data_IF_643325274060
#
_entry.id   IF_643325274060
#
_cell.length_a   1.000
_cell.length_b   1.000
_cell.length_c   1.000
_cell.angle_alpha   90.00
_cell.angle_beta   90.00
_cell.angle_gamma   90.00
#
_symmetry.space_group_name_H-M   'P 1'
#
loop_
_entity.id
_entity.type
_entity.pdbx_description
1 polymer ?
#
# COMPACT_ATOMS: atom_id res chain seq x y z
N UNK A 1 -4.32 -2.40 13.19
CA UNK A 1 -4.43 -1.16 12.23
C UNK A 1 -5.13 0.11 13.01
N UNK A 2 -4.37 1.16 13.71
CA UNK A 2 -4.97 2.26 14.74
C UNK A 2 -5.62 2.94 13.78
N UNK A 3 -6.84 3.06 13.44
CA UNK A 3 -7.73 4.10 13.07
C UNK A 3 -7.75 5.14 13.86
N UNK A 4 -7.45 6.51 14.03
CA UNK A 4 -7.52 7.03 14.59
C UNK A 4 -8.38 8.36 13.51
N UNK A 5 -9.87 8.52 13.82
CA UNK A 5 -10.93 9.38 13.53
C UNK A 5 -10.31 10.89 13.38
N UNK A 6 -10.34 11.83 12.20
CA UNK A 6 -9.93 12.86 12.42
C UNK A 6 -10.37 14.17 12.95
N UNK A 7 -8.98 14.79 14.14
CA UNK A 7 -9.98 15.66 15.14
C UNK A 7 -9.22 15.85 15.97
N UNK A 8 -8.37 14.92 16.65
CA UNK A 8 -7.86 14.46 17.61
C UNK A 8 -6.56 14.87 17.76
N UNK A 9 -5.75 15.66 17.88
CA UNK A 9 -4.31 16.17 17.51
C UNK A 9 -3.68 15.67 19.11
N UNK A 10 -4.34 15.64 19.84
CA UNK A 10 -3.45 14.80 21.55
C UNK A 10 -3.57 13.26 20.86
N UNK A 11 -4.21 12.51 20.37
CA UNK A 11 -4.62 11.13 20.02
C UNK A 11 -3.26 10.55 19.11
N UNK A 12 -3.71 11.82 18.14
CA UNK A 12 -2.06 11.45 17.07
C UNK A 12 -0.78 11.90 17.53
N UNK A 13 -0.47 12.81 18.52
CA UNK A 13 0.89 12.30 19.18
C UNK A 13 0.36 10.95 20.22
N UNK A 14 -0.01 10.67 20.67
CA UNK A 14 -0.06 9.84 21.52
C UNK A 14 0.55 8.37 20.68
N UNK A 15 -0.73 8.42 19.31
CA UNK A 15 -0.31 7.14 18.88
C UNK A 15 0.66 6.76 17.88
N UNK A 16 1.33 8.22 17.58
CA UNK A 16 2.79 8.45 17.52
C UNK A 16 3.68 7.35 18.04
N UNK A 17 3.91 8.21 18.98
CA UNK A 17 4.54 7.93 20.31
C UNK A 17 4.66 6.48 20.35
N UNK A 18 3.74 5.81 20.85
CA UNK A 18 3.17 4.59 20.80
C UNK A 18 4.27 3.38 19.28
N UNK A 19 3.93 3.78 18.33
CA UNK A 19 4.27 3.60 17.14
C UNK A 19 6.13 3.76 17.13
N UNK A 20 6.40 4.99 17.36
CA UNK A 20 8.20 4.98 17.54
C UNK A 20 8.73 4.19 18.53
N UNK A 21 8.04 4.22 19.90
CA UNK A 21 8.62 3.35 21.14
C UNK A 21 8.75 1.80 20.29
N UNK A 22 7.39 1.26 19.78
CA UNK A 22 7.74 0.00 19.35
C UNK A 22 8.09 -0.52 18.62
N UNK A 23 8.60 0.67 17.76
CA UNK A 23 9.50 0.29 16.31
C UNK A 23 10.97 0.25 16.59
N UNK A 24 11.39 1.09 17.69
CA UNK A 24 12.56 1.18 17.72
C UNK A 24 13.14 0.36 19.49
N UNK A 25 12.06 -0.02 19.99
CA UNK A 25 12.65 -0.15 21.26
C UNK A 25 11.92 -1.91 21.95
N UNK A 26 11.16 -2.51 21.23
CA UNK A 26 10.24 -3.78 21.37
C UNK A 26 10.37 -4.47 20.39
N UNK A 27 10.06 -3.63 18.87
CA UNK A 27 10.04 -4.91 18.25
C UNK A 27 11.65 -5.54 17.66
N UNK A 28 11.83 -7.10 17.38
CA UNK A 28 12.83 -7.42 17.09
C UNK A 28 12.81 -6.87 15.69
N UNK A 29 14.45 -7.12 14.99
CA UNK A 29 15.23 -6.31 13.69
C UNK A 29 13.85 -6.48 12.65
N UNK A 30 14.30 -8.10 12.60
CA UNK A 30 13.25 -8.90 11.54
C UNK A 30 12.00 -8.76 11.79
N UNK A 31 10.97 -8.43 12.61
CA UNK A 31 10.01 -8.03 13.16
C UNK A 31 9.46 -6.80 12.45
N UNK A 32 10.39 -5.54 12.77
CA UNK A 32 10.25 -4.28 12.36
C UNK A 32 10.61 -4.15 10.88
N UNK A 33 11.55 -4.71 10.35
CA UNK A 33 11.41 -5.17 8.92
C UNK A 33 10.14 -5.53 8.32
N UNK A 34 9.86 -6.79 8.67
CA UNK A 34 8.42 -7.05 8.21
C UNK A 34 6.83 -6.35 8.24
N UNK A 35 6.53 -5.44 9.51
CA UNK A 35 5.97 -4.24 9.87
C UNK A 35 6.66 -2.73 8.63
N UNK A 36 7.81 -2.81 8.38
CA UNK A 36 8.05 -1.57 8.04
C UNK A 36 7.35 -2.11 6.18
N UNK A 37 7.60 -2.81 5.84
CA UNK A 37 7.65 -3.19 4.53
C UNK A 37 6.14 -3.58 4.09
N UNK A 38 5.41 -3.64 5.33
CA UNK A 38 4.07 -3.60 4.76
C UNK A 38 3.21 -2.69 4.95
N UNK A 39 4.28 -1.57 5.42
CA UNK A 39 3.18 0.08 5.40
C UNK A 39 3.92 0.63 5.13
N UNK A 40 4.99 0.65 3.73
CA UNK A 40 5.16 1.23 2.57
C UNK A 40 5.84 0.69 1.47
N UNK A 41 4.94 0.51 0.74
CA UNK A 41 5.15 -0.22 -0.78
C UNK A 41 5.31 1.00 -2.27
N UNK A 42 6.72 0.44 -2.88
CA UNK A 42 7.07 1.30 -3.92
C UNK A 42 7.22 0.07 -4.99
N UNK A 43 5.59 0.07 -5.67
CA UNK A 43 5.74 -0.72 -6.94
C UNK A 43 6.35 -0.15 -8.07
N UNK A 44 6.69 1.08 -7.91
CA UNK A 44 7.82 1.63 -9.56
C UNK A 44 9.01 1.33 -9.34
N UNK A 45 9.66 0.98 -8.07
CA UNK A 45 10.93 1.04 -7.49
C UNK A 45 11.89 2.53 -7.48
N UNK A 46 11.06 3.67 -7.93
CA UNK A 46 11.67 4.88 -7.88
C UNK A 46 12.01 5.47 -6.39
N UNK A 47 12.75 6.14 -6.38
CA UNK A 47 12.91 6.51 -4.46
C UNK A 47 12.03 7.89 -4.61
N UNK A 48 11.77 7.99 -3.47
CA UNK A 48 10.36 8.85 -3.04
C UNK A 48 8.72 8.69 -3.61
N UNK A 49 9.02 7.41 -4.46
CA UNK A 49 7.50 7.06 -4.86
C UNK A 49 6.81 5.41 -4.16
N UNK A 50 6.56 6.28 -2.75
CA UNK A 50 6.12 4.97 -1.45
C UNK A 50 4.67 5.59 -1.38
N UNK A 51 4.02 4.41 -1.24
CA UNK A 51 2.45 4.58 -0.91
C UNK A 51 2.07 3.58 0.46
N UNK A 52 1.34 3.82 1.11
CA UNK A 52 1.00 3.27 1.95
C UNK A 52 0.19 1.66 1.21
N UNK A 53 0.65 0.68 1.85
CA UNK A 53 0.83 -0.98 1.51
C UNK A 53 -1.02 -0.57 1.77
N UNK A 54 -1.38 -0.60 2.60
CA UNK A 54 -2.85 -0.83 2.35
C UNK A 54 -3.58 -0.23 1.33
N UNK A 55 -3.71 1.29 1.59
CA UNK A 55 -3.95 1.72 0.75
C UNK A 55 -3.73 1.38 -1.15
N UNK A 56 -2.59 0.54 -1.43
CA UNK A 56 -2.59 0.52 -2.46
C UNK A 56 -3.26 -1.43 -2.71
N UNK A 57 -3.30 -1.61 -1.87
CA UNK A 57 -4.42 -2.91 -1.69
C UNK A 57 -5.75 -2.57 -2.35
N UNK A 58 -6.47 -1.41 -1.03
CA UNK A 58 -7.12 -0.61 -1.59
C UNK A 58 -7.12 -0.44 -2.90
N UNK A 59 -6.27 0.05 -3.47
CA UNK A 59 -6.84 1.06 -4.72
C UNK A 59 -6.76 -0.52 -5.87
N UNK A 60 -6.20 -1.82 -5.32
CA UNK A 60 -5.99 -2.56 -6.19
C UNK A 60 -7.36 -4.01 -6.36
N UNK A 61 -8.25 -4.17 -5.02
CA UNK A 61 -8.59 -4.72 -4.89
C UNK A 61 -9.65 -5.29 -5.75
N UNK A 62 -10.58 -4.07 -6.61
CA UNK A 62 -11.49 -4.46 -7.01
C UNK A 62 -10.95 -5.00 -8.61
N UNK A 63 -10.16 -4.17 -9.40
CA UNK A 63 -9.46 -4.51 -10.37
C UNK A 63 -8.60 -5.89 -10.22
N UNK A 64 -7.99 -6.21 -9.26
CA UNK A 64 -7.34 -7.51 -8.53
C UNK A 64 -8.75 -8.51 -9.07
N UNK A 65 -9.30 -8.61 -8.43
CA UNK A 65 -10.99 -9.36 -8.34
C UNK A 65 -11.35 -9.50 -10.14
N UNK A 66 -11.31 -8.09 -10.79
CA UNK A 66 -11.55 -8.25 -12.53
C UNK A 66 -10.47 -9.55 -12.75
N UNK A 67 -9.46 -9.55 -12.53
CA UNK A 67 -8.10 -10.59 -13.26
C UNK A 67 -7.72 -11.63 -12.61
N UNK A 68 -7.95 -12.04 -11.10
CA UNK A 68 -7.59 -13.07 -10.95
C UNK A 68 -9.10 -14.12 -10.82
N UNK A 69 -8.72 -15.37 -11.13
CA UNK A 69 -9.86 -16.65 -10.92
C UNK A 69 -10.06 -16.68 -9.49
N UNK A 70 -11.82 -17.05 -9.45
CA UNK A 70 -12.29 -17.24 -7.81
C UNK A 70 -11.62 -17.93 -7.05
N UNK A 71 -10.73 -19.25 -7.36
CA UNK A 71 -10.03 -19.92 -7.28
C UNK A 71 -8.69 -19.84 -6.35
N UNK A 72 -8.26 -18.41 -7.09
CA UNK A 72 -6.84 -17.69 -6.41
C UNK A 72 -6.79 -17.56 -5.29
N UNK A 73 -5.96 -17.46 -4.24
CA UNK A 73 -5.79 -16.80 -3.12
C UNK A 73 -4.88 -15.50 -3.15
N UNK A 74 -5.32 -14.27 -2.73
CA UNK A 74 -4.72 -13.33 -2.78
C UNK A 74 -2.93 -13.38 -2.48
N UNK A 75 -2.74 -13.99 -1.70
CA UNK A 75 -1.55 -14.65 -1.10
C UNK A 75 -0.59 -15.45 -1.98
N UNK A 76 -1.58 -16.08 -2.98
CA UNK A 76 -0.36 -16.74 -4.10
C UNK A 76 1.38 -15.79 -4.45
N UNK A 77 2.13 -16.60 -4.47
CA UNK A 77 3.23 -15.38 -4.77
C UNK A 77 2.88 -14.49 -6.62
N UNK A 78 2.23 -15.88 -7.35
CA UNK A 78 2.21 -15.09 -8.67
C UNK A 78 1.07 -13.88 -8.66
N UNK A 79 0.08 -13.61 -7.99
CA UNK A 79 -0.63 -12.59 -7.65
C UNK A 79 0.15 -11.49 -7.13
N UNK A 80 1.08 -11.85 -6.26
CA UNK A 80 1.20 -10.64 -5.24
C UNK A 80 2.97 -10.09 -5.95
N UNK A 81 3.44 -11.18 -6.92
CA UNK A 81 4.16 -10.72 -7.27
C UNK A 81 4.29 -10.40 -8.77
N UNK A 82 3.37 -10.62 -9.86
CA UNK A 82 3.22 -10.87 -10.78
C UNK A 82 2.27 -9.88 -11.46
N UNK A 83 0.76 -10.08 -10.81
CA UNK A 83 -0.18 -9.82 -11.30
C UNK A 83 -0.35 -8.33 -10.61
N UNK A 84 -0.63 -7.94 -9.36
CA UNK A 84 -0.54 -6.80 -8.64
C UNK A 84 0.34 -5.67 -9.18
N UNK A 85 1.84 -5.94 -10.06
CA UNK A 85 2.48 -5.00 -9.87
C UNK A 85 1.83 -4.65 -11.24
N UNK A 86 1.56 -5.68 -12.31
CA UNK A 86 1.33 -5.35 -13.69
C UNK A 86 0.22 -4.28 -13.82
N UNK A 87 -0.90 -4.80 -13.04
CA UNK A 87 -2.20 -3.92 -12.66
C UNK A 87 -1.80 -2.83 -12.36
N UNK A 88 -1.12 -2.26 -11.52
CA UNK A 88 -0.50 -1.17 -11.10
C UNK A 88 -0.31 0.01 -11.64
N UNK A 89 0.20 -0.51 -12.69
CA UNK A 89 1.15 0.11 -13.28
C UNK A 89 0.22 0.58 -14.82
N UNK A 90 -0.29 -0.28 -15.43
CA UNK A 90 -1.87 -0.36 -16.20
C UNK A 90 -3.11 0.66 -15.77
N UNK A 91 -3.19 0.77 -14.69
CA UNK A 91 -4.23 1.66 -13.74
C UNK A 91 -2.99 3.21 -13.82
N UNK A 92 -1.68 3.05 -13.86
CA UNK A 92 -1.37 4.52 -13.55
C UNK A 92 -0.75 4.86 -15.32
N UNK A 93 -0.42 4.19 -16.11
CA UNK A 93 -0.73 4.68 -17.51
C UNK A 93 -1.89 5.03 -17.78
N UNK A 94 -3.15 4.51 -17.58
CA UNK A 94 -4.46 4.86 -17.73
C UNK A 94 -4.41 6.28 -18.11
N UNK A 95 -4.41 6.97 -16.24
CA UNK A 95 -4.41 8.43 -15.50
C UNK A 95 -3.20 8.85 -16.47
N UNK A 96 -2.28 8.41 -16.39
CA UNK A 96 -1.13 9.48 -17.33
C UNK A 96 -1.52 10.12 -18.66
N UNK A 97 -2.56 8.71 -19.24
CA UNK A 97 -2.61 9.08 -20.72
C UNK A 97 -3.94 10.35 -20.83
N UNK A 98 -4.82 9.84 -19.96
CA UNK A 98 -6.03 10.46 -19.56
C UNK A 98 -5.93 11.92 -19.15
N UNK A 99 -4.27 12.18 -18.62
CA UNK A 99 -4.25 13.46 -18.28
C UNK A 99 -3.54 14.04 -19.70
N UNK A 100 -2.89 13.52 -20.06
CA UNK A 100 -2.17 14.18 -21.39
C UNK A 100 -3.40 14.37 -22.28
N UNK A 101 -4.44 13.70 -22.53
CA UNK A 101 -5.37 13.87 -23.58
C UNK A 101 -6.22 14.61 -22.93
N UNK A 102 -6.02 15.56 -21.91
CA UNK A 102 -7.16 16.44 -21.86
C UNK A 102 -8.43 16.06 -21.15
N UNK A 103 -8.50 14.78 -20.93
CA UNK A 103 -9.70 13.70 -20.68
C UNK A 103 -9.93 13.08 -19.01
N UNK A 104 -8.67 13.79 -18.12
CA UNK A 104 -9.20 13.48 -16.77
C UNK A 104 -10.17 14.27 -16.25
N UNK A 105 -11.04 13.17 -15.94
CA UNK A 105 -12.04 13.75 -15.09
C UNK A 105 -11.87 13.83 -13.31
#
# INVERSE_FOLDING_TARGET
MLAVAQGHVGRVWECLKMMIFSLELEMSPELRTLFLDNWLVNPSGLPGHYLAGDKLQEQLQDRLYEHISPDQDFDAGYVRDVTAPNVYRFERMKKDLTAGLGLAK
#
